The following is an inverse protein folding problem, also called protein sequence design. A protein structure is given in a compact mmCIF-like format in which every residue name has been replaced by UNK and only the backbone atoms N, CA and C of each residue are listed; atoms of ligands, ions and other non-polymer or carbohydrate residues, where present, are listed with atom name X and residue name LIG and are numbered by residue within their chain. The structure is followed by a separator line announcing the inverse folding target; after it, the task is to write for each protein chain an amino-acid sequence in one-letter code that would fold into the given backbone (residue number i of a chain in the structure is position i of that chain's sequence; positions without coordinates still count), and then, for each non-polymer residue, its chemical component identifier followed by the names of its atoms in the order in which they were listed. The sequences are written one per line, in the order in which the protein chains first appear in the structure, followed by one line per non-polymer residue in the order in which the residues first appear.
data_IF_073772730860
#
_entry.id   IF_073772730860
#
_cell.length_a   1.000
_cell.length_b   1.000
_cell.length_c   1.000
_cell.angle_alpha   90.00
_cell.angle_beta   90.00
_cell.angle_gamma   90.00
#
_symmetry.space_group_name_H-M   'P 1'
#
loop_
_entity.id
_entity.type
_entity.pdbx_description
1 polymer ?
#
# COMPACT_ATOMS: atom_id res chain seq x y z
N UNK A 1 24.16 2.75 15.50
CA UNK A 1 23.23 2.24 15.07
C UNK A 1 22.43 2.12 15.29
N UNK A 2 21.68 2.61 15.41
CA UNK A 2 21.09 1.81 15.33
C UNK A 2 20.32 1.48 14.64
N UNK A 3 19.69 0.39 14.20
CA UNK A 3 19.08 -0.39 13.29
C UNK A 3 18.01 0.12 14.36
N UNK A 4 17.05 0.54 13.70
CA UNK A 4 15.49 0.75 13.81
C UNK A 4 14.75 -0.80 13.42
N UNK A 5 14.09 -1.40 14.77
CA UNK A 5 13.30 -2.00 14.11
C UNK A 5 12.33 -1.82 13.22
N UNK A 6 11.76 -1.80 12.26
CA UNK A 6 10.43 -1.55 11.72
C UNK A 6 9.74 -2.23 11.99
N UNK A 7 8.41 -2.13 12.25
CA UNK A 7 7.13 -2.81 13.17
C UNK A 7 6.89 -3.89 11.44
N UNK A 8 6.27 -4.13 11.64
CA UNK A 8 5.70 -5.29 10.38
C UNK A 8 4.78 -4.05 9.62
N UNK A 9 3.91 -3.55 9.88
CA UNK A 9 2.98 -2.80 9.38
C UNK A 9 3.62 -2.14 8.00
N UNK A 10 4.84 -1.60 9.25
CA UNK A 10 5.84 -0.54 7.71
C UNK A 10 6.35 -1.14 6.81
N UNK A 11 7.16 -2.56 7.12
CA UNK A 11 7.39 -3.90 6.18
C UNK A 11 6.19 -3.74 5.37
N UNK A 12 5.38 -4.03 5.16
CA UNK A 12 4.23 -4.48 4.50
C UNK A 12 4.28 -3.13 3.47
N UNK A 13 3.82 -2.20 4.05
CA UNK A 13 3.77 -0.68 3.67
C UNK A 13 4.83 -0.84 2.18
N UNK A 14 6.20 -0.97 2.94
CA UNK A 14 7.46 -0.78 1.92
C UNK A 14 7.24 -1.91 0.72
N UNK A 15 6.73 -2.65 0.75
CA UNK A 15 6.45 -3.97 -0.06
C UNK A 15 5.55 -3.58 -0.67
N UNK A 16 4.45 -3.35 -0.64
CA UNK A 16 3.37 -2.09 -1.31
C UNK A 16 3.78 -1.39 -2.21
N UNK A 17 4.61 -0.23 -1.14
CA UNK A 17 5.16 0.77 -2.49
C UNK A 17 5.97 0.38 -3.47
N UNK A 18 6.84 -0.56 -3.21
CA UNK A 18 7.78 -1.35 -4.07
C UNK A 18 7.33 -2.22 -5.01
N UNK A 19 5.78 -2.20 -4.66
CA UNK A 19 5.53 -2.91 -5.87
C UNK A 19 4.40 -2.23 -6.69
N UNK A 20 3.86 -0.89 -6.02
CA UNK A 20 3.40 0.20 -7.04
C UNK A 20 4.50 1.02 -8.15
N UNK A 21 5.93 0.73 -7.48
CA UNK A 21 6.49 1.87 -8.35
C UNK A 21 7.35 0.55 -9.77
N UNK A 22 7.64 -0.63 -9.36
CA UNK A 22 8.16 -1.56 -10.23
C UNK A 22 7.07 -1.81 -10.79
N UNK A 23 5.63 -1.55 -11.22
CA UNK A 23 4.87 -2.03 -11.65
C UNK A 23 4.30 -1.06 -12.55
N UNK A 24 3.55 -0.94 -13.86
CA UNK A 24 3.11 0.30 -14.60
C UNK A 24 2.50 1.00 -14.15
N UNK A 25 2.01 1.55 -12.66
CA UNK A 25 0.64 1.52 -12.63
C UNK A 25 0.05 3.31 -12.43
N UNK A 26 -0.34 3.42 -13.08
CA UNK A 26 -0.82 5.33 -12.89
C UNK A 26 -1.71 5.73 -12.37
N UNK A 27 -1.76 6.78 -12.32
CA UNK A 27 -2.86 7.28 -11.22
C UNK A 27 -4.04 6.77 -11.22
N UNK A 28 -5.08 6.62 -10.23
CA UNK A 28 -5.86 6.08 -10.34
C UNK A 28 -6.54 4.82 -10.99
N UNK A 29 -5.48 3.99 -11.07
CA UNK A 29 -5.33 2.77 -11.32
C UNK A 29 -6.03 2.24 -10.07
N UNK A 30 -6.55 0.66 -10.25
CA UNK A 30 -7.00 0.13 -9.33
C UNK A 30 -5.95 -0.93 -8.86
N UNK A 31 -5.38 -1.32 -7.54
CA UNK A 31 -4.37 -1.87 -6.92
C UNK A 31 -4.73 -3.17 -6.62
N UNK A 32 -4.55 -4.53 -6.37
CA UNK A 32 -4.79 -5.63 -6.09
C UNK A 32 -6.12 -5.12 -4.47
N UNK A 33 -6.76 -6.36 -4.54
CA UNK A 33 -7.64 -6.15 -3.34
C UNK A 33 -6.96 -6.84 -2.18
N UNK A 34 -7.25 -5.89 -0.90
CA UNK A 34 -6.60 -6.58 0.26
C UNK A 34 -6.48 -8.04 -0.12
N UNK A 35 -7.15 -9.08 0.11
CA UNK A 35 -6.96 -10.42 -0.18
C UNK A 35 -5.80 -10.81 -1.20
N UNK A 36 -5.53 -10.37 -2.47
CA UNK A 36 -4.52 -10.47 -3.18
C UNK A 36 -3.22 -9.93 -2.52
N UNK A 37 -3.18 -8.88 -1.68
CA UNK A 37 -2.37 -8.22 -1.44
C UNK A 37 -1.57 -9.11 0.00
N UNK A 38 -2.95 -9.56 0.87
CA UNK A 38 -2.48 -10.81 1.70
C UNK A 38 -1.62 -11.94 1.17
N UNK A 39 -2.12 -12.28 0.14
CA UNK A 39 -1.36 -13.47 -0.06
C UNK A 39 0.08 -13.33 -0.99
N UNK A 40 0.36 -12.21 -1.72
CA UNK A 40 1.10 -11.54 -1.95
C UNK A 40 2.15 -11.19 -1.06
N UNK A 41 1.88 -10.60 -0.36
CA UNK A 41 3.01 -9.89 0.95
C UNK A 41 3.44 -11.61 1.88
N UNK A 42 2.30 -12.01 2.29
CA UNK A 42 2.05 -13.06 3.16
C UNK A 42 1.38 -12.48 4.87
N UNK A 43 1.14 -11.30 4.52
CA UNK A 43 0.80 -10.22 5.78
C UNK A 43 -0.88 -11.08 6.36
N UNK A 44 -1.44 -10.55 7.37
CA UNK A 44 -2.68 -10.84 7.65
C UNK A 44 -3.11 -10.20 7.35
N UNK A 45 -4.73 -9.70 7.31
CA UNK A 45 -5.55 -8.66 6.75
C UNK A 45 -5.34 -7.64 7.41
N UNK A 46 -5.50 -7.10 8.74
CA UNK A 46 -5.15 -6.10 9.90
C UNK A 46 -3.67 -5.11 9.08
N UNK A 47 -2.70 -6.65 9.22
CA UNK A 47 -1.87 -5.33 8.85
C UNK A 47 -1.51 -5.16 7.55
N UNK A 48 -2.52 -5.81 6.34
CA UNK A 48 -2.14 -5.52 5.18
C UNK A 48 -2.89 -4.02 4.78
N UNK A 49 -4.46 -3.96 5.49
CA UNK A 49 -4.99 -2.72 5.90
C UNK A 49 -4.44 -1.59 6.63
N UNK A 50 -3.64 -1.76 7.44
CA UNK A 50 -2.74 -0.29 8.38
C UNK A 50 -1.86 0.02 7.43
N UNK A 51 -0.89 -0.88 6.52
CA UNK A 51 -0.41 -0.65 5.71
C UNK A 51 -0.97 0.30 4.32
N UNK A 52 -2.00 -0.48 4.07
CA UNK A 52 -2.81 0.59 3.31
C UNK A 52 -2.77 2.15 3.64
N UNK A 53 -3.54 2.49 4.89
CA UNK A 53 -3.73 3.75 5.45
C UNK A 53 -2.58 4.49 5.29
N UNK A 54 -1.29 3.93 5.51
CA UNK A 54 -0.08 4.58 6.22
C UNK A 54 0.30 5.50 4.68
N UNK A 55 0.05 4.58 3.90
CA UNK A 55 0.23 4.51 2.33
C UNK A 55 -0.60 6.19 1.84
N UNK A 56 -1.88 6.10 2.04
CA UNK A 56 -3.05 6.60 1.66
C UNK A 56 -2.80 7.76 2.29
N UNK A 57 -2.29 8.19 3.67
CA UNK A 57 -1.70 8.95 4.76
C UNK A 57 -1.01 10.00 3.58
N UNK A 58 0.07 9.43 3.26
CA UNK A 58 0.76 9.98 2.30
C UNK A 58 0.61 10.66 1.09
N UNK A 59 -0.42 10.22 0.88
CA UNK A 59 -0.99 10.74 -0.42
C UNK A 59 -0.74 9.73 -1.93
N UNK A 60 -0.02 8.01 -1.55
CA UNK A 60 -0.12 7.55 -2.53
C UNK A 60 -0.72 6.75 -3.02
N UNK A 61 -1.75 6.98 -2.23
CA UNK A 61 -2.92 6.06 -2.35
C UNK A 61 -3.78 6.43 -2.24
N UNK A 62 -5.46 6.03 -2.95
CA UNK A 62 -6.58 6.43 -2.29
C UNK A 62 -7.67 5.09 -2.05
N UNK A 63 -7.67 5.02 -0.86
CA UNK A 63 -9.18 4.29 -0.08
C UNK A 63 -10.30 4.89 -0.48
N UNK A 64 -11.08 4.08 -1.22
CA UNK A 64 -12.53 4.25 -1.85
C UNK A 64 -13.19 3.17 -0.78
N UNK A 65 -14.18 3.33 -0.14
CA UNK A 65 -15.37 3.05 0.73
C UNK A 65 -15.73 1.57 -0.39
N UNK A 66 -15.95 0.59 -0.11
CA UNK A 66 -16.40 -0.08 -1.31
C UNK A 66 -16.22 -0.77 -2.67
N UNK A 67 -15.09 0.45 -2.91
CA UNK A 67 -14.79 0.50 -4.69
C UNK A 67 -13.42 0.11 -4.32
N UNK A 68 -12.65 0.23 -3.42
CA UNK A 68 -11.26 -0.58 -3.44
C UNK A 68 -10.15 0.47 -3.04
N UNK A 69 -8.89 -0.02 -3.45
CA UNK A 69 -7.87 1.09 -3.77
C UNK A 69 -6.99 1.51 -4.48
N UNK A 70 -6.86 2.66 -5.22
CA UNK A 70 -6.65 3.29 -6.11
C UNK A 70 -5.43 3.98 -6.30
N UNK A 71 -4.60 4.07 -7.60
CA UNK A 71 -3.17 5.24 -7.23
C UNK A 71 -3.83 6.28 -7.10
N UNK A 72 -3.01 7.34 -5.88
CA UNK A 72 -3.50 8.56 -5.58
C UNK A 72 -3.85 9.47 -7.21
N UNK A 73 -4.36 10.17 -7.82
CA UNK A 73 -4.02 10.81 -8.61
C UNK A 73 -3.25 12.27 -8.34
N UNK A 74 -2.95 12.89 -7.66
CA UNK A 74 -2.66 13.82 -6.65
C UNK A 74 -0.80 13.44 -6.77
N UNK A 75 -0.61 12.39 -6.68
CA UNK A 75 1.02 12.80 -6.41
C UNK A 75 1.60 12.76 -7.62
N UNK A 76 2.91 13.42 -7.33
CA UNK A 76 3.63 14.15 -8.09
C UNK A 76 3.54 15.32 -8.29
N UNK A 77 3.26 16.02 -7.87
CA UNK A 77 2.41 17.52 -7.98
C UNK A 77 4.19 18.21 -7.61
#
# INVERSE_FOLDING_TARGET
MGVQARTLVEQIADEIMNMIQKTPYRAEDKLPTEKELCEKTGAGRNTVREALKILASRNILEIRQGAGTFVSGKQGV
#
